data_IF_077715409555
#
_entry.id   IF_077715409555
#
_cell.length_a   1.000
_cell.length_b   1.000
_cell.length_c   1.000
_cell.angle_alpha   90.00
_cell.angle_beta   90.00
_cell.angle_gamma   90.00
#
_symmetry.space_group_name_H-M   'P 1'
#
loop_
_entity.id
_entity.type
_entity.pdbx_description
1 polymer ?
#
# COMPACT_ATOMS: atom_id res chain seq x y z
N UNK A 1 8.78 6.71 -2.24
CA UNK A 1 8.19 7.94 -2.83
C UNK A 1 8.98 8.16 -4.07
N UNK A 2 9.92 8.99 -4.02
CA UNK A 2 11.01 9.31 -5.53
C UNK A 2 11.05 8.42 -6.45
N UNK A 3 11.42 7.18 -6.27
CA UNK A 3 11.96 6.17 -7.30
C UNK A 3 10.72 6.04 -7.87
N UNK A 4 9.10 5.40 -7.28
CA UNK A 4 8.22 5.84 -7.80
C UNK A 4 7.64 6.47 -8.52
N UNK A 5 7.80 7.68 -8.49
CA UNK A 5 8.12 9.06 -9.44
C UNK A 5 8.91 9.14 -10.47
N UNK A 6 9.96 8.66 -10.31
CA UNK A 6 11.08 8.42 -11.31
C UNK A 6 11.04 7.32 -12.50
N UNK A 7 10.24 5.98 -12.08
CA UNK A 7 9.94 5.15 -12.85
C UNK A 7 8.98 5.69 -13.89
N UNK A 8 7.91 6.51 -13.30
CA UNK A 8 6.83 7.28 -13.34
C UNK A 8 6.98 7.86 -14.70
N UNK A 9 8.06 9.26 -14.62
CA UNK A 9 8.49 9.86 -15.55
C UNK A 9 9.31 9.50 -16.71
N UNK A 10 10.23 8.37 -16.40
CA UNK A 10 10.91 7.70 -17.27
C UNK A 10 9.84 6.91 -18.22
N UNK A 11 8.82 6.40 -18.22
CA UNK A 11 7.92 5.78 -18.98
C UNK A 11 7.42 6.56 -19.65
N UNK A 12 6.55 7.66 -19.18
CA UNK A 12 6.24 8.72 -19.37
C UNK A 12 6.88 9.27 -20.45
N UNK A 13 8.27 9.59 -20.57
CA UNK A 13 8.95 10.55 -21.58
C UNK A 13 9.48 9.41 -22.60
N UNK A 14 8.82 7.96 -22.43
CA UNK A 14 9.43 7.06 -23.21
C UNK A 14 8.31 6.79 -24.23
N UNK A 15 7.50 7.28 -23.48
CA UNK A 15 5.46 6.98 -24.25
C UNK A 15 5.78 8.13 -25.21
N UNK A 16 5.71 9.58 -24.58
CA UNK A 16 5.82 10.42 -25.33
C UNK A 16 7.11 10.73 -26.61
N UNK A 17 8.17 9.98 -26.32
CA UNK A 17 9.52 9.84 -27.49
C UNK A 17 8.89 8.52 -28.34
N UNK A 18 8.50 7.75 -28.62
CA UNK A 18 7.82 7.05 -29.24
C UNK A 18 6.21 7.41 -30.00
N UNK A 19 6.01 8.47 -29.40
CA UNK A 19 4.62 9.16 -29.63
C UNK A 19 5.06 10.18 -30.78
N UNK A 20 5.99 10.75 -30.41
CA UNK A 20 6.79 11.97 -31.28
C UNK A 20 7.16 11.31 -32.79
N UNK A 21 8.15 10.65 -32.48
CA UNK A 21 8.72 9.42 -33.99
C UNK A 21 7.65 8.70 -34.64
N UNK A 22 6.67 8.50 -34.47
CA UNK A 22 5.53 7.87 -35.09
C UNK A 22 4.68 9.29 -35.67
N UNK A 23 5.17 10.06 -36.13
CA UNK A 23 4.52 11.32 -37.00
C UNK A 23 4.12 11.44 -38.27
N UNK A 24 4.27 9.78 -38.96
CA UNK A 24 3.79 9.59 -40.20
C UNK A 24 2.21 10.53 -39.84
N UNK A 25 1.74 10.69 -40.99
CA UNK A 25 0.15 11.31 -40.92
C UNK A 25 -0.94 9.79 -40.69
N UNK A 26 -1.07 9.59 -39.27
CA UNK A 26 -1.69 8.84 -39.50
C UNK A 26 -3.34 8.92 -39.51
N UNK A 27 -3.46 8.28 -40.76
CA UNK A 27 -4.56 8.41 -41.39
C UNK A 27 -5.31 7.16 -41.27
N UNK A 28 -5.51 6.55 -40.53
CA UNK A 28 -6.32 5.49 -40.07
C UNK A 28 -6.78 5.39 -38.59
N UNK A 29 -8.31 5.59 -38.20
CA UNK A 29 -9.00 5.43 -36.87
C UNK A 29 -8.55 4.05 -36.50
N UNK A 30 -8.06 2.95 -37.04
CA UNK A 30 -7.45 1.46 -36.66
C UNK A 30 -6.12 2.03 -35.82
N UNK A 31 -5.37 2.83 -36.33
CA UNK A 31 -4.07 3.54 -35.40
C UNK A 31 -4.41 4.15 -34.35
N UNK A 32 -5.05 5.08 -34.25
CA UNK A 32 -5.95 5.39 -33.37
C UNK A 32 -6.39 4.48 -32.58
N UNK A 33 -7.35 3.84 -32.60
CA UNK A 33 -7.75 2.72 -31.82
C UNK A 33 -6.52 1.36 -30.84
N UNK A 34 -5.26 1.28 -31.81
CA UNK A 34 -4.39 0.36 -31.28
C UNK A 34 -3.76 1.39 -29.93
N UNK A 35 -3.52 2.66 -30.31
CA UNK A 35 -2.45 3.41 -29.70
C UNK A 35 -3.90 3.91 -28.33
N UNK A 36 -5.22 3.89 -28.30
CA UNK A 36 -5.82 3.84 -27.20
C UNK A 36 -5.97 2.30 -26.69
N UNK A 37 -5.68 1.60 -27.01
CA UNK A 37 -6.01 0.16 -26.28
C UNK A 37 -4.74 -0.04 -25.76
N UNK A 38 -3.30 0.45 -26.00
CA UNK A 38 -2.38 0.73 -25.35
C UNK A 38 -2.37 1.58 -24.42
N UNK A 39 -2.77 2.40 -24.76
CA UNK A 39 -2.53 3.78 -22.98
C UNK A 39 -3.88 3.45 -22.10
N UNK A 40 -4.93 2.72 -22.89
CA UNK A 40 -5.72 2.10 -21.78
C UNK A 40 -5.45 0.55 -20.45
N UNK A 41 -4.64 -0.02 -21.89
CA UNK A 41 -3.98 -1.18 -20.59
C UNK A 41 -2.45 -0.77 -19.93
N UNK A 42 -1.77 0.48 -20.15
CA UNK A 42 -0.74 0.92 -19.55
C UNK A 42 -1.85 1.90 -18.08
N UNK A 43 -2.50 2.21 -18.10
CA UNK A 43 -3.30 3.12 -17.49
C UNK A 43 -3.48 1.81 -16.39
N UNK A 44 -4.38 0.85 -16.48
CA UNK A 44 -4.99 -0.20 -15.92
C UNK A 44 -3.76 -1.10 -15.00
N UNK A 45 -2.35 -1.26 -15.82
CA UNK A 45 -1.72 -1.40 -15.19
C UNK A 45 -0.95 -0.81 -13.92
N UNK A 46 -0.31 0.31 -14.63
CA UNK A 46 -0.45 1.75 -13.62
C UNK A 46 -0.95 1.92 -11.93
N UNK A 47 -2.78 1.69 -12.60
CA UNK A 47 -3.33 1.64 -11.32
C UNK A 47 -3.43 0.46 -10.15
N UNK A 48 -3.14 -0.81 -10.96
CA UNK A 48 -2.78 -2.38 -10.54
C UNK A 48 -1.62 -2.07 -9.50
N UNK A 49 -0.42 -1.80 -10.46
CA UNK A 49 0.61 -1.29 -9.27
C UNK A 49 0.45 -1.04 -8.28
N UNK A 50 -0.09 0.44 -8.26
CA UNK A 50 -0.25 1.19 -7.01
C UNK A 50 -1.11 0.43 -6.21
N UNK A 51 -2.41 -0.37 -6.48
CA UNK A 51 -3.20 -1.54 -5.78
C UNK A 51 -2.49 -2.44 -4.94
N UNK A 52 -1.30 -2.97 -5.48
CA UNK A 52 -0.57 -3.32 -4.83
C UNK A 52 0.59 -2.94 -3.90
N UNK A 53 0.99 -2.27 -4.23
CA UNK A 53 1.59 -1.13 -3.52
C UNK A 53 0.74 -0.80 -2.09
N UNK A 54 -0.07 -0.37 -2.40
CA UNK A 54 -0.86 0.18 -1.26
C UNK A 54 -1.03 -1.46 0.19
N UNK A 55 -1.54 -2.28 -0.85
CA UNK A 55 -1.78 -3.81 0.14
C UNK A 55 -0.57 -3.99 0.79
N UNK A 56 0.69 -4.02 0.00
CA UNK A 56 1.79 -4.10 0.93
C UNK A 56 1.75 -3.49 1.78
N UNK A 57 2.03 -2.03 1.87
CA UNK A 57 1.86 -1.24 2.51
C UNK A 57 1.15 -1.37 3.85
N UNK A 58 -0.41 -1.53 4.04
CA UNK A 58 -1.38 -2.55 4.64
C UNK A 58 -0.41 -3.37 5.90
N UNK A 59 -0.30 -4.56 5.02
CA UNK A 59 0.39 -5.21 5.48
C UNK A 59 1.60 -5.46 6.35
N UNK A 60 2.83 -4.14 5.98
CA UNK A 60 3.64 -3.74 6.36
C UNK A 60 3.48 -3.09 8.11
N UNK A 61 2.39 -2.27 7.79
CA UNK A 61 1.72 -1.27 9.14
C UNK A 61 1.11 -2.24 10.62
N UNK A 62 0.88 -3.63 9.90
CA UNK A 62 0.28 -4.29 10.92
C UNK A 62 1.15 -4.91 11.18
N UNK A 63 2.70 -5.72 10.47
CA UNK A 63 3.16 -6.09 11.02
C UNK A 63 4.21 -5.45 12.04
N UNK A 64 4.43 -4.12 11.51
CA UNK A 64 4.91 -3.10 12.40
C UNK A 64 4.00 -3.18 13.90
N UNK A 65 2.84 -3.05 13.92
CA UNK A 65 1.85 -2.74 14.74
C UNK A 65 1.90 -3.60 15.48
N UNK A 66 2.03 -5.21 15.36
CA UNK A 66 2.25 -6.40 15.92
C UNK A 66 3.22 -6.46 16.92
N UNK A 67 4.62 -6.05 15.94
CA UNK A 67 5.89 -5.83 16.45
C UNK A 67 5.70 -5.01 17.55
N UNK A 68 5.44 -3.90 17.83
CA UNK A 68 4.83 -3.05 18.64
C UNK A 68 4.09 -3.61 20.28
N UNK A 69 3.50 -4.23 19.92
CA UNK A 69 2.38 -5.03 20.54
C UNK A 69 3.51 -6.58 21.49
N UNK A 70 4.00 -6.68 20.48
CA UNK A 70 4.76 -8.39 20.96
C UNK A 70 5.05 -8.60 22.67
N UNK A 71 5.00 -7.52 23.41
CA UNK A 71 5.10 -7.21 24.45
C UNK A 71 4.16 -6.89 25.60
N UNK A 72 3.39 -6.79 25.22
CA UNK A 72 2.15 -6.70 25.57
C UNK A 72 1.09 -7.25 26.14
N UNK A 73 0.80 -7.68 26.95
CA UNK A 73 -0.35 -8.87 27.91
C UNK A 73 -1.38 -8.13 28.14
N UNK A 74 -2.63 -7.93 27.16
CA UNK A 74 -3.93 -7.75 27.40
C UNK A 74 -4.82 -8.57 28.58
N UNK A 75 -5.15 -8.23 29.73
CA UNK A 75 -5.59 -8.56 30.66
C UNK A 75 -6.86 -8.69 30.78
N UNK A 76 -8.18 -9.29 30.50
CA UNK A 76 -9.22 -9.02 30.53
C UNK A 76 -10.21 -9.75 31.83
N UNK A 77 -11.08 -8.98 32.26
CA UNK A 77 -12.03 -9.15 33.03
C UNK A 77 -11.70 -9.52 35.17
N UNK A 78 -11.37 -8.01 34.77
CA UNK A 78 -10.18 -7.71 35.95
C UNK A 78 -11.80 -6.61 36.25
N UNK A 79 -11.71 -6.97 37.76
CA UNK A 79 -13.42 -5.88 38.45
C UNK A 79 -11.76 -4.65 38.65
N UNK A 80 -13.03 -3.00 38.11
CA UNK A 80 -12.10 -1.79 38.18
C UNK A 80 -12.48 -1.76 39.67
N UNK A 81 -11.41 -1.16 40.25
CA UNK A 81 -11.57 -0.34 41.71
C UNK A 81 -11.36 1.03 41.86
N UNK A 82 -11.72 2.24 42.70
CA UNK A 82 -11.47 3.16 42.31
C UNK A 82 -10.31 4.20 42.67
N UNK A 83 -9.44 2.87 43.13
CA UNK A 83 -8.06 3.05 43.51
C UNK A 83 -7.02 2.42 43.53
N UNK A 84 -6.58 1.88 42.08
CA UNK A 84 -6.66 1.29 41.10
C UNK A 84 -5.05 0.65 41.48
N UNK A 85 -4.24 -0.20 41.80
CA UNK A 85 -3.16 -0.56 41.52
C UNK A 85 -2.98 -1.58 40.84
N UNK A 86 -2.36 -1.41 39.57
CA UNK A 86 -2.01 -2.34 38.55
C UNK A 86 -1.42 -3.20 38.77
N UNK A 87 -0.14 -3.09 39.63
CA UNK A 87 0.88 -3.80 40.17
C UNK A 87 0.85 -5.09 40.89
N UNK A 88 -0.63 -4.36 41.73
CA UNK A 88 -1.04 -5.42 42.92
C UNK A 88 -2.35 -6.90 42.11
N UNK A 89 -2.99 -5.98 41.27
CA UNK A 89 -3.89 -6.60 40.84
C UNK A 89 -3.37 -7.82 39.79
N UNK A 90 -2.65 -7.40 38.97
CA UNK A 90 -1.77 -8.26 37.87
C UNK A 90 -1.33 -9.21 38.68
N UNK A 91 -0.37 -9.34 39.74
CA UNK A 91 0.02 -10.21 40.64
C UNK A 91 -0.54 -11.32 41.34
N UNK A 92 -1.88 -10.68 41.99
CA UNK A 92 -2.98 -11.86 42.17
C UNK A 92 -3.88 -12.34 41.41
N UNK A 93 -3.93 -12.20 40.37
CA UNK A 93 -4.50 -12.89 39.10
C UNK A 93 -3.10 -13.86 38.70
N UNK A 94 -1.79 -13.85 38.75
CA UNK A 94 -0.76 -14.70 38.12
C UNK A 94 -0.47 -15.67 39.10
N UNK A 95 -1.11 -15.25 40.21
CA UNK A 95 -0.57 -16.36 41.51
C UNK A 95 -1.89 -17.06 41.68
N UNK A 96 -3.13 -16.78 40.96
CA UNK A 96 -4.25 -17.65 40.80
C UNK A 96 -4.78 -18.50 40.08
N UNK A 97 -3.90 -18.59 38.55
CA UNK A 97 -3.91 -19.28 37.73
C UNK A 97 -2.87 -20.77 37.89
#
# INVERSE_FOLDING_TARGET
MENLSNMFHSRMSKFEADLLNNTSPMTSIAGLAGDFSTFRSFVLDVLKSLQQQVESLVASMDQLEMQGRRKILLIHGVEEEKKEDFTKSSKNHLNSA
#
